data_IF_564714085713
#
_entry.id   IF_564714085713
#
_cell.length_a   1.000
_cell.length_b   1.000
_cell.length_c   1.000
_cell.angle_alpha   90.00
_cell.angle_beta   90.00
_cell.angle_gamma   90.00
#
_symmetry.space_group_name_H-M   'P 1'
#
loop_
_entity.id
_entity.type
_entity.pdbx_description
1 polymer ?
#
# COMPACT_ATOMS: atom_id res chain seq x y z
N UNK A 1 18.38 -13.98 -25.00
CA UNK A 1 18.39 -14.30 -23.78
C UNK A 1 17.19 -14.40 -23.50
N UNK A 2 16.47 -14.90 -22.87
CA UNK A 2 15.08 -15.09 -22.89
C UNK A 2 15.05 -14.84 -20.51
N UNK A 3 14.05 -13.83 -20.45
CA UNK A 3 13.93 -14.06 -19.08
C UNK A 3 13.28 -15.32 -18.17
N UNK A 4 13.79 -15.72 -18.29
CA UNK A 4 13.33 -17.06 -17.25
C UNK A 4 13.12 -16.90 -15.82
N UNK A 5 11.83 -16.33 -15.58
CA UNK A 5 11.49 -15.99 -14.02
C UNK A 5 11.62 -17.35 -13.20
N UNK A 6 11.81 -17.58 -12.26
CA UNK A 6 11.25 -18.49 -11.40
C UNK A 6 10.21 -18.67 -10.86
N UNK A 7 9.77 -20.00 -11.22
CA UNK A 7 8.71 -20.63 -10.80
C UNK A 7 8.55 -20.84 -9.57
N UNK A 8 7.65 -19.91 -8.56
CA UNK A 8 7.43 -20.19 -7.39
C UNK A 8 6.27 -21.29 -7.11
N UNK A 9 6.37 -22.61 -6.48
CA UNK A 9 5.17 -23.42 -6.36
C UNK A 9 4.32 -23.25 -5.69
N UNK A 10 3.02 -23.59 -6.13
CA UNK A 10 1.81 -23.53 -5.48
C UNK A 10 1.74 -24.26 -4.09
N UNK A 11 1.16 -23.26 -3.16
CA UNK A 11 0.54 -24.05 -2.24
C UNK A 11 -0.45 -24.59 -2.37
N UNK A 12 -1.01 -25.85 -1.65
CA UNK A 12 -2.32 -26.61 -2.38
C UNK A 12 -3.12 -25.95 -0.81
N UNK A 13 -4.41 -25.89 -1.76
CA UNK A 13 -6.09 -25.68 -0.98
C UNK A 13 -6.21 -26.46 -0.37
N UNK A 14 -6.39 -25.90 1.29
CA UNK A 14 -7.28 -26.91 2.21
C UNK A 14 -8.48 -27.31 1.91
N UNK A 15 -8.76 -28.07 1.06
CA UNK A 15 -10.36 -28.26 0.95
C UNK A 15 -11.61 -29.23 1.98
N UNK A 16 -12.39 -28.30 2.21
CA UNK A 16 -13.73 -29.17 3.18
C UNK A 16 -13.27 -30.10 4.10
N UNK A 17 -13.95 -29.76 5.28
CA UNK A 17 -14.40 -30.78 5.86
C UNK A 17 -15.73 -29.92 6.59
N UNK A 18 -16.81 -29.95 5.86
CA UNK A 18 -18.18 -30.37 6.46
C UNK A 18 -18.28 -31.13 7.34
N UNK A 19 -18.80 -31.68 9.11
CA UNK A 19 -19.19 -32.36 9.37
C UNK A 19 -19.85 -31.66 10.67
N UNK A 20 -21.50 -32.15 10.35
CA UNK A 20 -22.61 -32.19 11.21
C UNK A 20 -22.25 -33.13 12.97
N UNK A 21 -22.58 -32.34 13.70
CA UNK A 21 -22.48 -32.63 14.69
C UNK A 21 -23.56 -32.18 16.05
N UNK A 22 -25.15 -32.33 15.76
CA UNK A 22 -26.22 -32.10 16.83
C UNK A 22 -26.19 -32.95 17.28
N UNK A 23 -25.75 -33.10 18.68
CA UNK A 23 -26.64 -33.02 20.37
C UNK A 23 -26.14 -32.81 21.31
N UNK A 24 -27.59 -32.40 21.62
CA UNK A 24 -28.44 -32.77 23.27
C UNK A 24 -27.55 -33.26 24.47
N UNK A 25 -27.69 -32.31 25.20
CA UNK A 25 -27.02 -32.42 26.68
C UNK A 25 -27.67 -31.63 27.89
N UNK A 26 -28.59 -32.17 27.99
CA UNK A 26 -29.33 -31.28 28.83
C UNK A 26 -28.69 -31.37 30.82
N UNK A 27 -28.26 -30.37 31.01
CA UNK A 27 -27.44 -30.29 32.49
C UNK A 27 -29.12 -29.59 33.57
N UNK A 28 -29.21 -30.79 34.34
CA UNK A 28 -30.26 -31.02 35.32
C UNK A 28 -29.43 -30.45 36.55
N UNK A 29 -30.07 -29.09 36.56
CA UNK A 29 -29.51 -28.48 38.15
C UNK A 29 -30.08 -29.50 39.30
N UNK A 30 -29.20 -29.49 40.21
CA UNK A 30 -29.33 -29.90 41.23
C UNK A 30 -30.24 -29.06 42.20
N UNK A 31 -31.17 -29.82 42.94
CA UNK A 31 -31.95 -28.87 43.82
C UNK A 31 -31.26 -28.65 45.57
N UNK A 32 -30.84 -27.22 45.93
CA UNK A 32 -30.73 -27.08 46.88
C UNK A 32 -31.50 -27.51 48.24
N UNK A 33 -31.25 -28.80 49.34
CA UNK A 33 -32.22 -28.99 49.91
C UNK A 33 -32.75 -27.68 51.32
N UNK A 34 -34.00 -27.75 51.39
CA UNK A 34 -34.83 -26.33 51.98
C UNK A 34 -33.91 -26.64 53.37
N UNK A 35 -33.68 -25.63 54.18
CA UNK A 35 -33.70 -26.11 55.66
C UNK A 35 -34.54 -26.44 56.65
N UNK A 36 -34.95 -27.20 57.42
CA UNK A 36 -35.69 -27.66 58.45
C UNK A 36 -36.17 -26.87 59.38
N UNK A 37 -37.13 -25.94 59.01
CA UNK A 37 -37.53 -25.19 61.03
C UNK A 37 -37.83 -25.78 61.90
N UNK A 38 -36.41 -26.08 62.74
CA UNK A 38 -37.54 -26.11 64.25
C UNK A 38 -37.35 -25.51 65.03
N UNK A 39 -38.68 -25.66 65.56
CA UNK A 39 -39.47 -24.62 66.44
C UNK A 39 -38.47 -24.37 67.96
N UNK A 40 -37.94 -23.22 68.09
CA UNK A 40 -37.45 -22.84 68.92
C UNK A 40 -39.10 -21.99 69.94
N UNK A 41 -39.20 -23.36 71.58
CA UNK A 41 -40.59 -22.82 72.38
C UNK A 41 -39.42 -22.33 73.76
N UNK A 42 -39.35 -21.18 73.83
CA UNK A 42 -39.39 -19.96 74.97
C UNK A 42 -39.01 -19.00 74.54
N UNK A 43 -40.06 -17.99 75.40
CA UNK A 43 -39.36 -16.74 75.26
C UNK A 43 -38.71 -16.50 76.58
N UNK A 44 -37.59 -16.41 76.48
CA UNK A 44 -37.04 -15.21 77.77
C UNK A 44 -35.89 -15.51 77.49
N UNK A 45 -35.31 -14.24 77.90
CA UNK A 45 -33.70 -13.52 77.99
C UNK A 45 -32.67 -13.90 76.56
N UNK A 46 -33.05 -13.09 76.02
CA UNK A 46 -31.24 -12.68 75.22
C UNK A 46 -31.60 -11.01 74.83
N UNK A 47 -31.01 -10.29 75.42
CA UNK A 47 -30.79 -9.03 75.47
C UNK A 47 -29.55 -8.70 74.60
N UNK A 48 -29.44 -8.91 73.07
CA UNK A 48 -27.86 -8.32 72.94
C UNK A 48 -26.86 -7.42 73.90
N UNK A 49 -25.62 -7.67 74.69
CA UNK A 49 -24.71 -6.63 75.20
C UNK A 49 -24.62 -5.66 74.16
N UNK A 50 -24.63 -4.24 74.80
CA UNK A 50 -24.22 -3.31 73.69
C UNK A 50 -22.93 -2.91 73.34
N UNK A 51 -21.93 -3.86 73.60
CA UNK A 51 -20.38 -4.03 73.20
C UNK A 51 -20.82 -4.39 71.52
N UNK A 52 -21.61 -5.56 71.31
CA UNK A 52 -21.72 -6.31 69.96
C UNK A 52 -21.47 -5.07 69.16
N UNK A 53 -22.46 -3.74 69.34
CA UNK A 53 -22.59 -3.32 68.14
C UNK A 53 -21.50 -2.30 67.81
N UNK A 54 -21.08 -1.63 68.70
CA UNK A 54 -19.43 -1.02 68.55
C UNK A 54 -18.46 -2.28 67.39
N UNK A 55 -18.19 -3.55 68.39
CA UNK A 55 -17.39 -4.23 67.49
C UNK A 55 -17.88 -4.56 65.99
N UNK A 56 -18.99 -4.14 65.54
CA UNK A 56 -19.39 -4.23 64.59
C UNK A 56 -19.22 -3.12 63.48
N UNK A 57 -19.50 -2.28 63.86
CA UNK A 57 -18.95 -0.80 63.51
C UNK A 57 -17.41 -1.00 62.63
N UNK A 58 -16.87 -1.17 64.33
CA UNK A 58 -15.37 -1.05 63.82
C UNK A 58 -14.50 -2.35 62.82
N UNK A 59 -15.47 -3.28 63.03
CA UNK A 59 -14.77 -4.73 61.99
C UNK A 59 -15.33 -4.12 60.23
N UNK A 60 -16.49 -3.16 59.99
CA UNK A 60 -17.35 -2.84 58.66
C UNK A 60 -16.02 -1.72 58.57
N UNK A 61 -15.77 -0.24 59.28
CA UNK A 61 -14.56 0.41 58.95
C UNK A 61 -13.19 -0.25 58.69
N UNK A 62 -12.78 -1.22 59.36
CA UNK A 62 -11.78 -1.64 59.19
C UNK A 62 -11.34 -2.59 57.84
N UNK A 63 -12.78 -3.26 57.80
CA UNK A 63 -12.85 -3.96 56.19
C UNK A 63 -13.09 -2.97 55.11
N UNK A 64 -13.90 -2.12 54.81
CA UNK A 64 -13.88 -0.79 54.49
C UNK A 64 -12.50 -0.29 53.54
N UNK A 65 -11.47 -0.10 54.80
CA UNK A 65 -10.41 0.39 54.51
C UNK A 65 -9.25 -0.24 53.97
N UNK A 66 -9.51 -1.49 54.23
CA UNK A 66 -8.67 -2.91 53.90
C UNK A 66 -9.17 -2.70 52.50
N UNK A 67 -9.86 -2.88 51.69
CA UNK A 67 -10.32 -2.60 50.69
C UNK A 67 -10.07 -1.60 49.62
N UNK A 68 -10.22 -0.32 50.08
CA UNK A 68 -9.98 0.53 49.75
C UNK A 68 -7.94 0.75 49.66
N UNK A 69 -7.57 0.46 50.11
CA UNK A 69 -6.04 0.78 50.09
C UNK A 69 -5.77 -0.77 49.34
N UNK A 70 -6.44 -2.02 49.30
CA UNK A 70 -5.82 -2.86 48.03
C UNK A 70 -6.93 -2.15 46.09
N UNK A 71 -7.54 -1.47 46.44
CA UNK A 71 -8.19 -1.14 45.26
C UNK A 71 -6.87 0.11 44.79
N UNK A 72 -6.47 0.94 45.87
CA UNK A 72 -5.52 2.20 45.49
C UNK A 72 -4.05 1.42 44.91
N UNK A 73 -3.62 0.07 46.05
CA UNK A 73 -2.27 -0.77 45.35
C UNK A 73 -2.40 -0.96 44.02
N UNK A 74 -3.81 -1.37 43.29
CA UNK A 74 -3.81 -2.26 41.78
C UNK A 74 -3.95 -1.05 41.39
N UNK A 75 -4.97 0.03 41.35
CA UNK A 75 -4.89 1.71 40.45
C UNK A 75 -3.01 2.05 40.37
N UNK A 76 -2.00 1.91 41.40
CA UNK A 76 -0.99 2.52 40.93
C UNK A 76 -0.17 1.72 40.54
N UNK A 77 -0.35 0.37 40.94
CA UNK A 77 0.27 -1.14 39.69
C UNK A 77 -0.30 -0.86 38.46
N UNK A 78 -1.57 -0.59 38.06
CA UNK A 78 -1.88 -0.39 36.54
C UNK A 78 -1.32 1.00 35.90
N UNK A 79 -1.17 2.00 36.83
CA UNK A 79 -0.46 3.09 36.34
C UNK A 79 0.80 2.82 35.99
N UNK A 80 1.57 2.42 36.71
CA UNK A 80 2.88 2.12 36.81
C UNK A 80 3.41 1.01 35.54
N UNK A 81 2.44 0.08 35.26
CA UNK A 81 2.43 -0.75 33.95
C UNK A 81 2.14 0.06 32.58
N UNK A 82 1.21 0.86 32.61
CA UNK A 82 0.68 1.48 31.66
C UNK A 82 1.65 2.73 31.40
N UNK A 83 2.10 3.46 31.76
CA UNK A 83 3.34 4.18 31.76
C UNK A 83 3.93 3.62 30.33
N UNK A 84 4.88 2.85 30.86
CA UNK A 84 5.85 2.42 29.86
C UNK A 84 5.39 1.99 28.19
N UNK A 85 3.79 1.20 28.36
CA UNK A 85 3.31 0.65 27.15
C UNK A 85 2.94 2.29 26.50
N UNK A 86 2.75 2.72 26.98
CA UNK A 86 1.91 4.29 26.38
C UNK A 86 3.48 5.16 25.48
N UNK A 87 4.25 4.59 26.84
CA UNK A 87 6.05 5.27 26.20
C UNK A 87 6.48 4.62 24.69
N UNK A 88 6.39 3.46 24.80
CA UNK A 88 6.63 2.54 23.76
C UNK A 88 5.79 2.84 22.93
N UNK A 89 4.28 2.86 22.94
CA UNK A 89 3.24 3.21 21.71
C UNK A 89 3.77 4.34 21.22
N UNK A 90 4.05 5.15 21.81
CA UNK A 90 4.58 6.71 21.41
C UNK A 90 5.57 6.62 20.47
N UNK A 91 6.90 5.75 20.90
CA UNK A 91 8.25 5.75 20.24
C UNK A 91 7.65 5.07 18.76
N UNK A 92 7.30 4.07 19.44
CA UNK A 92 6.62 3.44 18.04
C UNK A 92 6.24 3.93 16.81
N UNK A 93 5.06 4.65 16.96
CA UNK A 93 3.99 5.51 15.92
C UNK A 93 5.36 6.24 15.60
N UNK A 94 5.86 6.96 16.32
CA UNK A 94 7.02 8.14 16.28
C UNK A 94 7.89 7.88 15.21
N UNK A 95 8.41 6.73 15.37
CA UNK A 95 9.19 5.59 14.58
C UNK A 95 8.79 5.52 13.18
N UNK A 96 7.60 5.09 13.16
CA UNK A 96 6.51 4.63 12.00
C UNK A 96 6.25 6.24 11.29
N UNK A 97 5.70 6.81 11.91
CA UNK A 97 5.90 8.44 11.06
C UNK A 97 7.23 8.93 10.53
N UNK A 98 8.26 8.57 11.21
CA UNK A 98 9.58 9.15 10.49
C UNK A 98 10.21 8.32 9.48
N UNK A 99 9.80 7.20 9.78
CA UNK A 99 10.17 6.27 8.45
C UNK A 99 9.32 6.75 6.87
N UNK A 100 7.86 6.94 7.46
CA UNK A 100 6.74 7.31 5.99
C UNK A 100 7.36 8.40 5.60
N UNK A 101 7.88 10.03 6.54
CA UNK A 101 8.23 11.05 5.97
C UNK A 101 9.33 10.40 5.01
N UNK A 102 10.28 9.85 5.33
CA UNK A 102 11.88 9.98 4.75
C UNK A 102 11.64 8.81 3.86
N UNK A 103 10.71 7.86 3.75
CA UNK A 103 10.32 7.24 2.34
C UNK A 103 9.93 8.38 1.29
N UNK A 104 8.98 9.16 1.69
CA UNK A 104 8.49 10.51 1.09
C UNK A 104 9.43 11.74 0.35
N UNK A 105 9.80 11.84 1.48
CA UNK A 105 11.57 12.68 1.44
C UNK A 105 12.67 12.17 0.59
N UNK A 106 12.50 10.54 0.14
CA UNK A 106 13.60 9.99 -0.89
C UNK A 106 13.25 10.44 -2.44
N UNK A 107 11.57 10.04 -2.57
CA UNK A 107 10.88 9.70 -3.64
C UNK A 107 11.36 10.92 -3.99
N UNK A 108 10.54 12.39 -3.17
CA UNK A 108 10.78 13.91 -3.72
C UNK A 108 12.27 14.43 -4.15
N UNK A 109 12.70 13.64 -3.52
CA UNK A 109 15.01 13.64 -3.95
C UNK A 109 15.14 13.29 -5.57
N UNK A 110 14.14 11.78 -5.42
CA UNK A 110 14.68 11.52 -6.39
C UNK A 110 14.23 11.63 -8.08
N UNK A 111 13.03 12.10 -7.52
CA UNK A 111 12.23 13.20 -8.59
C UNK A 111 13.16 14.04 -8.97
N UNK A 112 13.51 15.03 -8.53
CA UNK A 112 14.28 16.46 -8.54
C UNK A 112 15.94 16.43 -9.14
N UNK A 113 16.32 14.90 -8.66
CA UNK A 113 17.67 14.86 -9.20
C UNK A 113 17.61 14.04 -10.99
N UNK A 114 16.41 13.31 -10.96
CA UNK A 114 15.87 13.14 -12.71
C UNK A 114 15.65 14.24 -13.37
N UNK A 115 15.08 15.10 -12.99
CA UNK A 115 14.53 16.14 -13.49
C UNK A 115 16.03 16.88 -14.08
N UNK A 116 16.64 16.98 -12.76
CA UNK A 116 18.00 17.59 -13.05
C UNK A 116 19.12 16.70 -14.29
N UNK A 117 19.27 15.25 -13.66
CA UNK A 117 20.00 14.45 -15.11
C UNK A 117 19.16 14.84 -16.16
N UNK A 118 17.60 15.10 -16.37
CA UNK A 118 16.92 15.21 -18.03
C UNK A 118 17.71 16.28 -18.42
N UNK A 119 17.67 17.70 -17.70
CA UNK A 119 17.63 18.68 -18.22
C UNK A 119 19.59 19.02 -18.61
N UNK A 120 20.09 18.47 -17.91
CA UNK A 120 21.86 18.02 -18.63
C UNK A 120 22.11 17.07 -19.43
N UNK A 121 20.96 15.93 -19.78
CA UNK A 121 21.37 15.46 -20.94
C UNK A 121 20.45 16.38 -21.84
N UNK A 122 19.49 16.78 -22.48
CA UNK A 122 19.36 17.85 -22.90
C UNK A 122 20.36 19.34 -23.59
N UNK A 123 21.16 19.66 -22.58
CA UNK A 123 22.13 20.32 -22.79
C UNK A 123 23.33 20.18 -23.68
N UNK A 124 23.75 18.80 -22.54
CA UNK A 124 25.06 18.29 -23.69
C UNK A 124 24.64 17.08 -24.40
N UNK A 125 23.36 16.43 -24.76
CA UNK A 125 23.23 15.46 -25.49
C UNK A 125 23.92 14.14 -24.90
N UNK A 126 24.19 13.78 -23.92
CA UNK A 126 24.73 13.27 -23.34
C UNK A 126 24.05 12.59 -22.32
N UNK A 127 24.15 10.80 -22.44
CA UNK A 127 23.47 10.16 -21.59
C UNK A 127 23.86 10.98 -19.76
N UNK A 128 23.19 11.51 -18.63
CA UNK A 128 23.31 12.06 -17.69
C UNK A 128 22.77 11.17 -16.29
N UNK A 129 23.05 10.51 -15.94
CA UNK A 129 22.62 9.51 -14.52
C UNK A 129 22.38 10.43 -13.47
N UNK A 130 21.12 10.33 -13.01
CA UNK A 130 20.33 11.34 -11.50
C UNK A 130 21.60 11.22 -10.77
N UNK A 131 22.39 10.16 -9.96
CA UNK A 131 23.20 9.72 -9.44
C UNK A 131 24.29 9.01 -9.74
N UNK A 132 25.45 8.85 -9.04
CA UNK A 132 26.25 8.45 -9.18
C UNK A 132 26.44 6.65 -9.37
N UNK A 133 25.65 5.75 -8.69
CA UNK A 133 25.22 4.06 -8.64
C UNK A 133 24.63 4.28 -9.23
N UNK A 134 23.45 5.54 -10.24
CA UNK A 134 22.36 4.79 -10.99
C UNK A 134 22.62 4.20 -12.26
N UNK A 135 21.88 3.10 -12.51
CA UNK A 135 22.15 2.02 -13.06
C UNK A 135 21.26 2.75 -14.68
N UNK A 136 20.43 3.42 -14.42
CA UNK A 136 19.38 4.37 -15.43
C UNK A 136 19.61 5.45 -15.59
N UNK A 137 19.13 6.67 -16.96
CA UNK A 137 19.10 7.76 -17.37
C UNK A 137 18.01 7.78 -18.06
N UNK A 138 17.78 9.49 -17.79
CA UNK A 138 16.57 9.45 -18.75
C UNK A 138 16.68 9.50 -19.91
N UNK A 139 15.82 9.39 -20.61
CA UNK A 139 15.46 9.02 -22.16
C UNK A 139 14.59 10.04 -22.81
N UNK A 140 13.28 10.15 -22.32
CA UNK A 140 12.53 10.88 -22.52
C UNK A 140 11.55 11.65 -20.81
N UNK A 141 10.56 12.41 -22.04
CA UNK A 141 9.86 12.87 -21.16
C UNK A 141 8.35 12.67 -21.71
N UNK A 142 7.31 12.36 -20.63
CA UNK A 142 5.94 11.97 -21.53
C UNK A 142 5.43 13.36 -20.89
N UNK A 143 4.34 14.01 -21.49
CA UNK A 143 3.25 15.01 -20.92
C UNK A 143 2.12 14.76 -21.61
N UNK A 144 1.57 14.96 -21.04
CA UNK A 144 -0.34 14.89 -21.48
C UNK A 144 -1.16 16.11 -20.92
N UNK A 145 -0.79 17.07 -22.08
CA UNK A 145 -1.63 18.47 -21.60
C UNK A 145 -2.98 18.52 -20.97
N UNK A 146 -4.00 18.28 -21.19
CA UNK A 146 -5.23 17.90 -20.96
C UNK A 146 -5.45 17.76 -19.77
N UNK A 147 -4.32 17.14 -19.03
CA UNK A 147 -4.16 16.07 -17.86
C UNK A 147 -3.43 16.70 -17.31
N UNK A 148 -2.50 18.00 -17.02
CA UNK A 148 -1.16 18.29 -16.57
C UNK A 148 -0.43 17.54 -15.98
N UNK A 149 -0.05 16.24 -16.43
CA UNK A 149 0.51 14.74 -15.88
C UNK A 149 2.01 15.04 -16.94
N UNK A 150 2.91 14.94 -16.33
CA UNK A 150 3.73 14.54 -17.37
C UNK A 150 4.75 13.50 -16.27
N UNK A 151 5.71 12.81 -16.76
CA UNK A 151 6.60 11.46 -16.42
C UNK A 151 7.95 11.65 -16.94
N UNK A 152 9.21 11.21 -16.07
CA UNK A 152 10.43 11.18 -16.81
C UNK A 152 10.77 9.83 -17.26
N UNK A 153 10.75 9.49 -18.53
CA UNK A 153 10.97 8.12 -19.22
C UNK A 153 12.42 7.63 -18.63
N UNK A 154 12.59 6.57 -18.13
CA UNK A 154 14.33 6.22 -18.18
C UNK A 154 14.57 5.30 -18.82
N UNK A 155 15.93 4.77 -19.18
CA UNK A 155 16.47 3.66 -19.40
C UNK A 155 16.36 2.46 -19.27
N UNK A 156 15.51 1.38 -20.11
CA UNK A 156 14.86 0.12 -19.70
C UNK A 156 13.74 -0.04 -18.73
N UNK A 157 13.38 -0.95 -18.58
CA UNK A 157 11.89 -1.43 -17.74
C UNK A 157 12.25 -2.40 -16.76
N UNK A 158 13.48 -2.39 -15.48
CA UNK A 158 13.77 -3.38 -15.01
C UNK A 158 13.32 -2.47 -13.76
N UNK A 159 12.83 -3.63 -12.73
CA UNK A 159 12.36 -3.29 -11.29
C UNK A 159 12.69 -1.81 -10.56
N UNK A 160 13.98 -2.01 -10.95
CA UNK A 160 14.97 -0.38 -10.50
C UNK A 160 14.92 0.79 -11.17
N UNK A 161 14.49 0.69 -12.34
CA UNK A 161 14.07 1.83 -13.16
C UNK A 161 12.48 2.46 -12.65
N UNK A 162 11.87 1.45 -12.88
CA UNK A 162 10.32 1.23 -12.57
C UNK A 162 10.01 1.83 -11.03
N UNK A 163 11.15 1.62 -10.44
CA UNK A 163 10.87 2.70 -8.90
C UNK A 163 11.11 3.86 -8.92
N UNK A 164 11.31 4.59 -9.83
CA UNK A 164 11.55 5.98 -10.04
C UNK A 164 10.76 6.53 -11.24
N UNK A 165 10.84 5.58 -12.16
CA UNK A 165 9.74 6.27 -13.29
C UNK A 165 9.35 5.66 -14.24
N UNK A 166 8.60 5.79 -14.91
CA UNK A 166 8.20 4.82 -16.44
C UNK A 166 9.07 4.44 -17.16
N UNK A 167 9.75 3.37 -17.58
CA UNK A 167 11.15 2.77 -18.29
C UNK A 167 10.40 2.65 -19.86
N UNK A 168 12.08 2.81 -20.74
CA UNK A 168 11.72 2.61 -21.92
C UNK A 168 11.87 0.81 -22.24
N UNK A 169 10.98 0.20 -22.70
CA UNK A 169 11.13 -1.47 -22.92
C UNK A 169 12.10 -1.01 -23.63
N UNK A 170 13.41 -2.60 -23.58
CA UNK A 170 14.68 -2.45 -24.63
C UNK A 170 13.71 -3.34 -25.42
N UNK A 171 14.73 -3.27 -26.73
CA UNK A 171 14.38 -3.43 -28.06
C UNK A 171 13.35 -3.02 -28.85
N UNK A 172 12.44 -1.87 -28.51
CA UNK A 172 11.74 -1.23 -28.92
C UNK A 172 11.89 -0.15 -29.81
N UNK A 173 11.89 0.78 -30.48
CA UNK A 173 12.13 2.00 -31.24
C UNK A 173 12.17 2.87 -30.02
N UNK A 174 12.95 4.24 -30.27
CA UNK A 174 12.99 5.24 -29.49
C UNK A 174 11.11 5.83 -30.05
N UNK A 175 10.55 7.06 -29.19
CA UNK A 175 9.79 7.59 -29.96
C UNK A 175 9.82 8.21 -31.18
N UNK A 176 8.91 8.38 -32.01
CA UNK A 176 8.90 8.63 -33.28
C UNK A 176 10.01 7.86 -34.52
N UNK A 177 10.71 6.93 -33.80
CA UNK A 177 11.24 6.27 -34.64
C UNK A 177 10.31 5.39 -35.73
N UNK A 178 10.38 4.81 -36.85
CA UNK A 178 9.66 4.10 -37.48
C UNK A 178 9.28 2.63 -36.34
N UNK A 179 8.32 2.26 -36.40
CA UNK A 179 7.69 1.00 -35.02
C UNK A 179 7.47 1.88 -34.28
N UNK A 180 6.82 1.01 -33.00
CA UNK A 180 5.79 1.16 -31.83
C UNK A 180 6.51 1.23 -30.80
N UNK A 181 6.96 2.41 -30.05
CA UNK A 181 8.33 3.00 -28.91
C UNK A 181 6.85 2.55 -27.63
N UNK A 182 7.47 1.47 -26.96
CA UNK A 182 6.98 1.02 -26.38
C UNK A 182 7.72 1.54 -24.13
N UNK A 183 6.65 2.32 -23.88
CA UNK A 183 7.31 2.92 -21.99
C UNK A 183 5.90 2.31 -21.27
N UNK A 184 6.54 1.48 -19.76
CA UNK A 184 5.75 1.00 -19.34
C UNK A 184 5.90 1.70 -17.97
N UNK A 185 5.02 1.54 -16.92
CA UNK A 185 5.28 2.19 -15.32
C UNK A 185 4.11 1.48 -14.77
N UNK A 186 4.47 1.95 -13.25
CA UNK A 186 3.46 1.48 -12.19
C UNK A 186 2.25 2.40 -12.25
N UNK A 187 1.14 1.31 -12.10
CA UNK A 187 -0.07 1.86 -12.41
C UNK A 187 -0.45 2.98 -11.03
N UNK A 188 0.41 2.74 -9.68
CA UNK A 188 -0.10 3.35 -8.32
C UNK A 188 0.47 4.65 -8.59
N UNK A 189 1.97 4.83 -9.14
CA UNK A 189 3.16 6.07 -9.18
C UNK A 189 2.72 7.10 -10.55
N UNK A 190 3.46 6.84 -11.43
CA UNK A 190 3.90 7.37 -12.59
C UNK A 190 3.19 7.28 -13.55
N UNK A 191 2.39 6.28 -13.63
CA UNK A 191 1.33 5.93 -14.80
C UNK A 191 -0.07 5.68 -14.07
N UNK A 192 -0.34 6.43 -12.75
CA UNK A 192 -1.50 6.35 -12.58
C UNK A 192 -2.55 7.18 -13.30
N UNK A 193 -1.96 8.49 -13.86
CA UNK A 193 -3.14 9.18 -14.82
C UNK A 193 -3.64 8.32 -16.23
N UNK A 194 -3.07 7.49 -16.60
CA UNK A 194 -3.39 6.48 -17.86
C UNK A 194 -4.99 5.78 -17.72
N UNK A 195 -5.46 5.70 -16.93
CA UNK A 195 -7.13 5.25 -16.74
C UNK A 195 -7.61 6.70 -17.19
N UNK A 196 -7.39 8.68 -16.97
CA UNK A 196 -8.16 9.50 -17.43
C UNK A 196 -7.21 9.44 -18.82
N UNK A 197 -6.75 9.02 -19.38
CA UNK A 197 -6.67 9.32 -20.79
C UNK A 197 -7.55 8.97 -21.60
N UNK A 198 -8.05 9.87 -22.62
CA UNK A 198 -9.40 9.45 -23.48
C UNK A 198 -8.82 9.68 -25.18
N UNK A 199 -9.43 8.61 -25.78
CA UNK A 199 -8.93 8.47 -27.29
C UNK A 199 -9.24 10.26 -27.84
N UNK A 200 -8.28 10.35 -28.68
CA UNK A 200 -8.10 12.08 -29.22
C UNK A 200 -7.11 13.00 -28.55
N UNK A 201 -6.49 12.34 -27.04
CA UNK A 201 -5.57 12.92 -26.70
C UNK A 201 -4.18 13.23 -27.04
N UNK A 202 -3.95 14.42 -26.73
CA UNK A 202 -1.97 14.82 -27.16
C UNK A 202 -1.48 13.78 -26.10
N UNK A 203 -0.32 13.66 -26.81
CA UNK A 203 0.89 13.34 -25.78
C UNK A 203 1.75 13.74 -26.39
N UNK A 204 2.88 14.76 -25.73
CA UNK A 204 3.93 15.26 -26.14
C UNK A 204 5.00 14.10 -25.61
N UNK A 205 5.97 13.81 -26.31
CA UNK A 205 7.40 13.36 -25.93
C UNK A 205 8.80 14.07 -26.59
N UNK A 206 9.03 14.54 -25.04
CA UNK A 206 10.28 15.27 -25.32
C UNK A 206 11.46 14.38 -25.06
N UNK A 207 12.47 13.73 -26.08
CA UNK A 207 12.96 12.94 -26.41
C UNK A 207 14.70 13.43 -26.12
N UNK A 208 15.85 12.72 -25.23
CA UNK A 208 16.71 13.26 -24.74
C UNK A 208 17.66 14.19 -25.99
N UNK A 209 16.94 13.81 -27.49
CA UNK A 209 17.90 15.01 -28.42
C UNK A 209 17.29 16.15 -28.17
N UNK A 210 16.32 16.43 -27.72
CA UNK A 210 15.42 17.90 -27.45
C UNK A 210 14.17 17.85 -28.55
N UNK A 211 14.25 17.28 -29.33
CA UNK A 211 13.30 16.76 -30.49
C UNK A 211 11.48 16.20 -28.91
N UNK A 212 10.73 17.63 -29.52
CA UNK A 212 9.33 17.68 -28.78
C UNK A 212 8.50 16.57 -30.23
N UNK A 213 7.99 15.59 -29.59
CA UNK A 213 6.90 15.00 -30.90
C UNK A 213 5.13 15.14 -30.20
N UNK A 214 4.61 15.17 -31.23
CA UNK A 214 3.33 14.90 -30.33
C UNK A 214 2.56 13.52 -30.95
N UNK A 215 2.26 13.10 -29.85
CA UNK A 215 1.20 11.88 -30.22
C UNK A 215 -0.20 11.63 -30.22
N UNK A 216 -0.76 11.13 -30.87
CA UNK A 216 -2.61 11.12 -30.89
C UNK A 216 -3.09 10.39 -30.73
N UNK A 217 -3.73 9.90 -29.28
CA UNK A 217 -4.06 8.84 -28.51
C UNK A 217 -5.49 8.33 -29.68
N UNK A 218 -5.30 7.18 -30.53
CA UNK A 218 -5.79 6.40 -31.21
C UNK A 218 -7.12 5.01 -30.31
N UNK A 219 -6.69 4.92 -29.30
CA UNK A 219 -7.48 3.57 -28.59
C UNK A 219 -6.52 3.19 -27.43
N UNK A 220 -8.02 2.40 -26.57
CA UNK A 220 -6.90 2.01 -25.54
C UNK A 220 -7.08 0.30 -25.65
N UNK A 221 -6.31 -0.56 -24.86
CA UNK A 221 -6.86 -1.82 -24.84
C UNK A 221 -6.28 -2.72 -23.38
N UNK A 222 -7.04 -3.58 -22.98
CA UNK A 222 -6.19 -4.37 -21.81
C UNK A 222 -6.39 -5.99 -22.95
N UNK A 223 -4.70 -6.09 -22.78
CA UNK A 223 -4.16 -7.26 -23.17
C UNK A 223 -3.48 -8.27 -21.82
N UNK A 224 -3.07 -9.46 -22.14
CA UNK A 224 -2.05 -9.89 -21.37
C UNK A 224 -0.65 -9.74 -21.40
N UNK A 225 0.04 -9.76 -20.61
CA UNK A 225 1.17 -9.24 -20.58
C UNK A 225 2.63 -10.34 -21.07
N UNK A 226 1.95 -11.65 -21.68
CA UNK A 226 2.80 -12.46 -22.90
C UNK A 226 2.19 -12.48 -23.92
N UNK A 227 1.00 -11.61 -24.08
CA UNK A 227 0.32 -11.67 -25.27
C UNK A 227 -0.02 -10.66 -25.89
N UNK A 228 0.60 -9.02 -25.69
CA UNK A 228 0.05 -7.58 -26.02
C UNK A 228 -0.59 -7.72 -27.08
N UNK A 229 0.14 -8.30 -28.32
CA UNK A 229 -0.09 -7.91 -29.74
C UNK A 229 0.01 -6.50 -29.62
N UNK A 230 1.63 -5.94 -29.06
CA UNK A 230 2.07 -4.85 -29.25
C UNK A 230 2.97 -4.89 -30.27
N UNK A 231 3.30 -4.41 -31.56
CA UNK A 231 4.40 -5.11 -32.61
C UNK A 231 4.90 -4.33 -32.49
N UNK A 232 6.91 -3.91 -32.17
CA UNK A 232 7.62 -2.85 -31.95
C UNK A 232 8.32 -2.58 -33.25
N UNK A 233 8.13 -3.28 -34.05
CA UNK A 233 8.36 -3.37 -36.00
C UNK A 233 7.33 -2.60 -36.96
N UNK A 234 5.90 -2.78 -36.26
CA UNK A 234 4.81 -2.57 -36.85
C UNK A 234 5.09 -0.94 -37.83
N UNK A 235 4.23 -1.40 -38.84
CA UNK A 235 4.54 0.19 -39.69
C UNK A 235 4.00 1.34 -39.19
N UNK A 236 4.82 2.31 -39.89
CA UNK A 236 4.05 3.72 -38.93
C UNK A 236 5.64 4.06 -37.60
N UNK A 237 4.46 4.61 -36.93
CA UNK A 237 5.44 5.56 -35.78
C UNK A 237 4.37 6.03 -34.33
N UNK A 238 4.28 4.27 -33.96
CA UNK A 238 3.44 4.45 -33.08
C UNK A 238 4.18 4.61 -31.36
N UNK A 239 3.57 5.02 -30.23
CA UNK A 239 3.56 5.23 -28.82
C UNK A 239 2.95 4.10 -28.11
N UNK A 240 3.60 3.15 -27.24
CA UNK A 240 2.38 2.29 -26.45
C UNK A 240 2.69 2.91 -24.83
N UNK A 241 1.70 3.27 -24.35
CA UNK A 241 1.43 3.50 -22.95
C UNK A 241 1.34 2.50 -22.15
N UNK A 242 1.77 1.41 -21.36
CA UNK A 242 1.67 0.69 -20.78
C UNK A 242 1.82 0.54 -19.42
N UNK A 243 0.79 -0.02 -18.43
CA UNK A 243 0.68 -0.30 -16.70
C UNK A 243 0.24 -0.86 -16.85
N UNK A 244 -0.75 -2.18 -15.24
CA UNK A 244 -0.95 -2.96 -14.73
C UNK A 244 -2.28 -2.88 -14.45
N UNK A 245 -3.52 -3.66 -15.09
CA UNK A 245 -4.50 -3.90 -15.06
C UNK A 245 -4.93 -4.60 -13.59
N UNK A 246 -6.55 -4.80 -13.14
CA UNK A 246 -7.35 -3.31 -13.02
C UNK A 246 -6.21 -2.04 -12.84
N UNK A 247 -6.58 -0.51 -13.23
CA UNK A 247 -6.33 0.53 -13.01
C UNK A 247 -6.44 0.93 -11.14
N UNK A 248 -7.41 0.31 -10.41
CA UNK A 248 -7.70 0.51 -9.28
C UNK A 248 -7.58 -0.72 -8.35
N UNK A 249 -6.17 -1.57 -8.49
CA UNK A 249 -6.39 -3.09 -8.41
C UNK A 249 -5.31 -2.80 -7.36
N UNK A 250 -5.51 -3.62 -6.25
CA UNK A 250 -4.06 -3.70 -4.62
C UNK A 250 -3.67 -4.91 -5.06
N UNK A 251 -4.07 -5.73 -6.45
CA UNK A 251 -2.73 -7.34 -6.69
C UNK A 251 -2.70 -6.89 -7.60
N UNK A 252 -1.25 -7.23 -8.41
CA UNK A 252 -0.54 -7.75 -9.75
C UNK A 252 -1.16 -8.90 -10.54
N UNK A 253 -1.70 -8.51 -11.71
CA UNK A 253 -2.43 -10.03 -12.65
C UNK A 253 -2.03 -9.80 -13.65
N UNK A 254 -2.34 -10.75 -14.65
CA UNK A 254 -1.66 -10.85 -15.54
C UNK A 254 -1.84 -9.90 -16.61
N UNK A 255 -2.90 -9.02 -16.76
CA UNK A 255 -3.53 -8.07 -17.43
C UNK A 255 -2.54 -6.81 -17.72
N UNK A 256 -2.64 -5.79 -18.38
CA UNK A 256 -1.83 -4.89 -18.77
C UNK A 256 -2.70 -3.91 -19.43
N UNK A 257 -3.03 -2.74 -19.07
CA UNK A 257 -3.71 -1.64 -19.67
C UNK A 257 -2.78 -0.61 -20.48
N UNK A 258 -2.90 -0.63 -21.87
CA UNK A 258 -2.10 -0.01 -22.74
C UNK A 258 -2.94 0.87 -23.65
N UNK A 259 -1.99 2.46 -23.70
CA UNK A 259 -2.81 3.47 -24.45
C UNK A 259 -1.86 3.68 -25.51
N UNK A 260 -2.46 3.47 -26.57
CA UNK A 260 -2.06 3.50 -27.48
C UNK A 260 -2.36 4.58 -28.59
N UNK A 261 -1.13 5.31 -28.80
CA UNK A 261 -1.11 6.43 -29.79
C UNK A 261 0.21 6.76 -30.89
N UNK A 262 -0.34 7.29 -31.77
CA UNK A 262 0.27 7.38 -33.18
C UNK A 262 0.85 8.97 -33.36
N UNK A 263 2.36 9.08 -33.81
CA UNK A 263 3.07 10.29 -34.48
C UNK A 263 1.54 11.17 -35.27
N UNK A 264 1.37 12.86 -34.82
CA UNK A 264 0.74 13.53 -35.62
C UNK A 264 2.09 14.32 -36.49
N UNK A 265 1.75 14.26 -37.76
CA UNK A 265 2.80 14.74 -38.83
C UNK A 265 2.54 16.01 -38.70
N UNK A 266 3.49 16.68 -38.57
CA UNK A 266 3.37 18.34 -38.36
C UNK A 266 4.38 19.04 -37.20
N UNK A 267 4.97 18.11 -36.90
CA UNK A 267 6.15 18.66 -35.64
C UNK A 267 7.17 19.29 -36.13
N UNK A 268 7.00 20.62 -36.87
CA UNK A 268 8.08 21.32 -37.63
C UNK A 268 9.15 21.03 -36.73
N UNK A 269 10.95 20.92 -37.10
CA UNK A 269 11.85 21.09 -36.08
C UNK A 269 12.30 22.56 -35.78
N UNK A 270 12.75 23.26 -35.00
CA UNK A 270 12.51 24.62 -34.54
C UNK A 270 13.46 25.19 -35.22
#
# INVERSE_FOLDING_TARGET
>A
MTLVLPVVPRTPDPAGTRADAEQQGGETIPRLPRPSRRACSHPAACAPPLSAGLQGLLRRRARAGTLACKAAVVCLRWIGIMRPVTAALMIAGAVLIGQAVWIHAKALLAQVLLERAFAATLATGKDVKPWSWADTWPVARVFVPRLGRSAIVLAGASGQALAFGPGHVARTPAAGEPGTAIYSGHRDTHFAFLGDVAVGDEIRVTRRDGRELRFRVTGTSVVRWDASGIDPHADGRGLALVTCWPLDGTFSGPLRYVVHAELVDGAAPP
#
